data_IF_923495517247
#
_entry.id   IF_923495517247
#
_cell.length_a   1.000
_cell.length_b   1.000
_cell.length_c   1.000
_cell.angle_alpha   90.00
_cell.angle_beta   90.00
_cell.angle_gamma   90.00
#
_symmetry.space_group_name_H-M   'P 1'
#
loop_
_entity.id
_entity.type
_entity.pdbx_description
1 polymer ?
#
# COMPACT_ATOMS: atom_id res chain seq x y z
N UNK A 1 8.76 -27.21 16.01
CA UNK A 1 8.25 -26.42 14.80
C UNK A 1 7.29 -25.58 15.12
N UNK A 2 6.91 -24.66 14.90
CA UNK A 2 5.77 -23.33 15.54
C UNK A 2 4.44 -23.57 14.63
N UNK A 3 3.58 -24.14 15.40
CA UNK A 3 2.29 -24.57 14.19
C UNK A 3 1.55 -22.89 13.85
N UNK A 4 1.69 -22.95 12.91
CA UNK A 4 0.77 -21.24 12.26
C UNK A 4 -0.47 -21.65 12.37
N UNK A 5 -1.68 -21.10 13.06
CA UNK A 5 -2.67 -21.14 12.75
C UNK A 5 -3.54 -20.78 11.32
N UNK A 6 -4.36 -20.94 10.59
CA UNK A 6 -4.65 -21.02 9.14
C UNK A 6 -5.27 -18.89 9.21
N UNK A 7 -5.44 -18.34 10.46
CA UNK A 7 -5.50 -16.78 10.47
C UNK A 7 -3.72 -16.32 10.25
N UNK A 8 -2.62 -16.81 11.21
CA UNK A 8 -1.43 -16.55 11.04
C UNK A 8 -1.14 -16.80 9.52
N UNK A 9 -1.77 -18.01 8.73
CA UNK A 9 -0.55 -17.82 7.26
C UNK A 9 -1.76 -17.25 6.52
N UNK A 10 -2.46 -16.80 6.90
CA UNK A 10 -3.76 -15.53 5.85
C UNK A 10 -3.31 -14.20 5.83
N UNK A 11 -2.64 -14.04 7.33
CA UNK A 11 -1.59 -12.92 7.64
C UNK A 11 -0.73 -12.49 6.50
N UNK A 12 0.19 -13.42 6.73
CA UNK A 12 1.61 -14.10 6.02
C UNK A 12 1.38 -13.45 4.46
N UNK A 13 0.50 -14.35 3.89
CA UNK A 13 -0.57 -14.08 2.79
C UNK A 13 -0.37 -12.58 1.96
N UNK A 14 -0.96 -11.94 3.17
CA UNK A 14 -1.37 -10.24 2.72
C UNK A 14 -0.07 -9.94 2.44
N UNK A 15 1.15 -9.77 3.64
CA UNK A 15 2.63 -9.19 4.09
C UNK A 15 2.81 -9.94 3.28
N UNK A 16 3.10 -11.02 2.31
CA UNK A 16 4.10 -11.40 0.98
C UNK A 16 3.82 -10.87 -0.09
N UNK A 17 2.28 -10.75 -0.23
CA UNK A 17 1.70 -9.82 -1.17
C UNK A 17 2.14 -8.54 -1.56
N UNK A 18 1.89 -7.86 0.02
CA UNK A 18 2.05 -6.47 0.09
C UNK A 18 3.90 -5.96 -0.77
N UNK A 19 4.99 -7.30 -0.15
CA UNK A 19 6.48 -6.90 -0.07
C UNK A 19 6.30 -7.52 -2.20
N UNK A 20 5.48 -8.46 -2.63
CA UNK A 20 5.74 -8.67 -3.89
C UNK A 20 5.56 -7.92 -5.13
N UNK A 21 4.04 -7.33 -4.62
CA UNK A 21 3.55 -5.82 -4.96
C UNK A 21 4.48 -4.83 -5.20
N UNK A 22 5.20 -4.61 -4.30
CA UNK A 22 5.97 -3.35 -4.22
C UNK A 22 7.43 -3.74 -4.99
N UNK A 23 7.92 -4.75 -4.76
CA UNK A 23 9.16 -4.87 -5.61
C UNK A 23 8.97 -5.23 -7.46
N UNK A 24 7.62 -5.61 -7.59
CA UNK A 24 7.36 -5.70 -9.12
C UNK A 24 6.87 -4.44 -9.39
N UNK A 25 5.97 -3.73 -9.18
CA UNK A 25 4.91 -2.76 -9.43
C UNK A 25 5.09 -1.08 -9.21
N UNK A 26 6.32 -0.81 -8.28
CA UNK A 26 6.66 0.51 -7.14
C UNK A 26 8.03 0.82 -9.12
N UNK A 27 8.56 -0.30 -8.91
CA UNK A 27 10.41 0.11 -9.93
C UNK A 27 9.19 1.24 -11.06
N UNK A 28 8.15 0.92 -11.87
CA UNK A 28 7.18 1.21 -13.01
C UNK A 28 6.88 2.93 -12.41
N UNK A 29 6.44 2.86 -11.28
CA UNK A 29 5.47 3.82 -10.99
C UNK A 29 6.30 5.06 -10.56
N UNK A 30 7.66 4.32 -10.23
CA UNK A 30 9.05 5.33 -9.74
C UNK A 30 9.54 6.36 -10.82
N UNK A 31 10.11 5.23 -11.96
CA UNK A 31 10.85 5.67 -13.34
C UNK A 31 9.43 6.51 -13.47
N UNK A 32 8.52 6.82 -14.00
CA UNK A 32 7.39 7.61 -14.57
C UNK A 32 6.71 8.62 -13.26
N UNK A 33 7.47 8.83 -11.95
CA UNK A 33 7.19 9.73 -11.14
C UNK A 33 7.36 11.34 -11.69
N UNK A 34 8.13 11.51 -13.00
CA UNK A 34 8.44 12.84 -13.41
C UNK A 34 7.34 12.99 -14.59
N UNK A 35 6.54 12.26 -15.16
CA UNK A 35 5.55 12.35 -16.20
C UNK A 35 3.54 12.83 -15.83
N UNK A 36 3.30 13.68 -16.93
CA UNK A 36 2.06 13.24 -17.14
C UNK A 36 1.25 12.15 -17.00
N UNK A 37 0.06 12.02 -16.33
CA UNK A 37 -0.32 10.85 -16.67
C UNK A 37 -1.01 10.63 -18.06
N UNK A 38 -1.15 11.54 -18.91
CA UNK A 38 -1.41 11.08 -20.37
C UNK A 38 -0.23 10.97 -20.99
N UNK A 39 1.07 11.05 -20.52
CA UNK A 39 2.31 11.09 -20.91
C UNK A 39 2.85 9.39 -20.58
N UNK A 40 1.98 8.80 -19.48
CA UNK A 40 2.62 7.49 -19.18
C UNK A 40 2.53 6.34 -19.97
N UNK A 41 3.15 5.98 -21.09
CA UNK A 41 3.20 4.71 -21.46
C UNK A 41 2.83 3.35 -21.16
N UNK A 42 1.85 3.07 -21.32
CA UNK A 42 1.06 1.29 -20.93
C UNK A 42 0.78 1.64 -19.23
N UNK A 43 0.60 3.04 -18.79
CA UNK A 43 -0.27 2.64 -17.61
C UNK A 43 -1.72 2.28 -17.82
N UNK A 44 -2.24 2.46 -18.49
CA UNK A 44 -3.79 1.47 -18.39
C UNK A 44 -3.30 -0.40 -18.01
N UNK A 45 -2.56 -0.64 -18.76
CA UNK A 45 -2.00 -1.91 -19.32
C UNK A 45 -1.51 -2.55 -18.07
N UNK A 46 -0.98 -1.62 -17.23
CA UNK A 46 -0.28 -1.90 -15.56
C UNK A 46 -0.84 -1.84 -14.88
N UNK A 47 -2.06 -0.73 -14.54
CA UNK A 47 -3.25 -1.23 -14.05
C UNK A 47 -4.18 -2.30 -14.43
N UNK A 48 -4.42 -2.69 -15.40
CA UNK A 48 -5.35 -4.05 -15.88
C UNK A 48 -4.30 -5.14 -15.06
N UNK A 49 -2.44 -5.53 -15.47
CA UNK A 49 -1.97 -6.32 -14.71
C UNK A 49 -1.77 -6.38 -13.22
N UNK A 50 -1.65 -4.79 -12.30
CA UNK A 50 -2.37 -5.43 -11.05
C UNK A 50 -3.04 -5.92 -10.52
N UNK A 51 -4.67 -5.32 -11.54
CA UNK A 51 -5.66 -5.68 -10.90
C UNK A 51 -6.14 -7.75 -11.21
N UNK A 52 -5.03 -8.14 -12.56
CA UNK A 52 -5.34 -9.43 -12.72
C UNK A 52 -4.20 -10.03 -11.96
N UNK A 53 -2.89 -9.59 -11.45
CA UNK A 53 -2.49 -10.31 -10.51
C UNK A 53 -2.68 -10.34 -9.26
N UNK A 54 -3.32 -9.44 -8.80
CA UNK A 54 -3.96 -9.06 -7.52
C UNK A 54 -5.06 -10.81 -6.89
N UNK A 55 -5.90 -10.29 -8.24
CA UNK A 55 -6.98 -11.60 -8.24
C UNK A 55 -6.83 -13.00 -8.13
N UNK A 56 -5.60 -12.84 -9.12
CA UNK A 56 -4.84 -14.37 -9.31
C UNK A 56 -4.28 -14.92 -8.23
N UNK A 57 -3.20 -14.06 -7.28
CA UNK A 57 -2.67 -14.17 -6.22
C UNK A 57 -3.65 -14.64 -5.04
N UNK A 58 -4.53 -13.89 -4.82
CA UNK A 58 -5.20 -14.20 -3.98
C UNK A 58 -6.36 -15.35 -3.99
N UNK A 59 -6.96 -15.95 -4.85
CA UNK A 59 -8.00 -16.48 -5.17
C UNK A 59 -6.96 -18.24 -5.13
N UNK A 60 -5.52 -18.16 -5.55
CA UNK A 60 -4.57 -19.28 -5.33
C UNK A 60 -3.99 -19.23 -3.88
N UNK A 61 -3.87 -18.70 -3.34
CA UNK A 61 -3.36 -18.45 -2.67
C UNK A 61 -4.65 -18.75 -0.97
N UNK A 62 -5.56 -18.56 -1.08
CA UNK A 62 -6.56 -18.92 -0.12
C UNK A 62 -7.36 -19.98 -0.47
N UNK A 63 -7.27 -20.54 -1.57
CA UNK A 63 -7.81 -21.95 -2.14
C UNK A 63 -6.47 -23.22 -1.52
N UNK A 64 -5.49 -22.51 -1.88
CA UNK A 64 -4.38 -23.62 -1.02
C UNK A 64 -4.46 -23.84 0.59
N UNK A 65 -5.11 -22.49 1.35
CA UNK A 65 -5.29 -22.16 2.67
C UNK A 65 -6.79 -22.70 2.85
N UNK A 66 -7.47 -23.19 2.01
CA UNK A 66 -8.48 -24.10 2.45
C UNK A 66 -8.11 -25.73 2.64
N UNK A 67 -7.59 -25.72 0.89
CA UNK A 67 -7.45 -27.19 1.05
C UNK A 67 -6.38 -27.84 2.46
N UNK A 68 -5.17 -26.96 2.92
CA UNK A 68 -4.19 -27.44 4.02
C UNK A 68 -5.30 -27.29 4.91
N UNK A 69 -6.16 -26.69 5.45
CA UNK A 69 -6.56 -26.32 6.63
C UNK A 69 -8.16 -26.95 6.67
N UNK A 70 -8.32 -28.28 6.22
CA UNK A 70 -9.89 -28.67 6.15
C UNK A 70 -11.01 -28.74 7.47
N UNK A 71 -10.12 -28.14 8.39
CA UNK A 71 -11.31 -27.66 9.35
C UNK A 71 -11.61 -26.51 9.35
N UNK A 72 -13.13 -26.35 9.80
CA UNK A 72 -13.28 -24.67 9.60
C UNK A 72 -12.70 -24.68 10.92
N UNK A 73 -12.08 -23.44 11.27
CA UNK A 73 -11.94 -22.85 12.50
C UNK A 73 -13.24 -22.39 13.27
N UNK A 74 -13.68 -22.33 14.28
CA UNK A 74 -14.65 -21.33 14.75
C UNK A 74 -14.48 -19.85 14.93
N UNK A 75 -15.05 -18.51 14.92
CA UNK A 75 -14.69 -17.55 14.89
C UNK A 75 -14.69 -17.30 16.49
N UNK A 76 -13.40 -16.85 17.01
CA UNK A 76 -13.90 -16.83 18.39
C UNK A 76 -13.27 -15.04 18.70
N UNK A 77 -13.98 -14.37 20.01
CA UNK A 77 -14.05 -13.29 20.59
C UNK A 77 -12.77 -12.49 20.42
N UNK A 78 -11.42 -13.56 20.84
CA UNK A 78 -10.00 -13.17 20.49
C UNK A 78 -9.67 -12.81 19.02
N UNK A 79 -10.44 -13.38 18.04
CA UNK A 79 -10.25 -12.91 16.75
C UNK A 79 -11.19 -11.34 16.29
N UNK A 80 -12.10 -11.37 16.81
CA UNK A 80 -12.75 -10.15 16.52
C UNK A 80 -12.27 -8.84 17.09
N UNK A 81 -11.35 -9.36 18.20
CA UNK A 81 -10.81 -7.84 18.90
C UNK A 81 -9.67 -8.12 18.58
N UNK A 82 -8.64 -8.27 18.04
CA UNK A 82 -7.26 -8.73 16.85
C UNK A 82 -7.64 -8.16 15.87
N UNK A 83 -8.92 -7.89 14.89
CA UNK A 83 -9.09 -7.71 13.57
C UNK A 83 -9.32 -6.14 14.38
N UNK A 84 -10.63 -5.80 15.26
CA UNK A 84 -10.91 -4.48 15.51
C UNK A 84 -9.86 -3.80 15.83
N UNK A 85 -8.78 -4.30 16.55
CA UNK A 85 -7.52 -3.29 17.08
C UNK A 85 -6.82 -3.35 15.44
N UNK A 86 -6.37 -3.98 14.78
CA UNK A 86 -5.88 -3.95 13.16
C UNK A 86 -5.87 -2.91 12.32
N UNK A 87 -7.62 -2.67 12.22
CA UNK A 87 -8.34 -2.25 11.78
C UNK A 87 -8.30 -0.58 12.00
N UNK A 88 -8.71 -0.30 13.47
CA UNK A 88 -8.68 1.18 14.11
C UNK A 88 -7.14 1.20 14.00
N UNK A 89 -5.97 0.68 13.95
CA UNK A 89 -4.32 0.75 13.74
C UNK A 89 -4.53 1.59 12.34
N UNK A 90 -4.63 0.70 11.21
CA UNK A 90 -4.79 0.97 9.66
C UNK A 90 -5.59 2.39 9.41
N UNK A 91 -6.39 2.41 9.95
CA UNK A 91 -7.39 3.53 9.96
C UNK A 91 -6.92 4.84 9.91
N UNK A 92 -6.02 4.83 11.33
CA UNK A 92 -5.03 5.91 12.45
C UNK A 92 -4.66 6.48 10.86
N UNK A 93 -3.58 5.53 10.66
CA UNK A 93 -1.94 5.37 9.74
C UNK A 93 -3.21 5.97 8.11
N UNK A 94 -4.13 5.22 7.87
CA UNK A 94 -4.65 5.69 6.72
C UNK A 94 -5.28 7.39 6.73
N UNK A 95 -5.61 8.50 7.82
CA UNK A 95 -6.19 9.05 8.21
C UNK A 95 -4.61 10.27 8.29
N UNK A 96 -3.43 9.96 9.00
CA UNK A 96 -2.48 10.47 9.52
C UNK A 96 -1.80 10.71 7.87
N UNK A 97 -1.89 9.29 6.87
CA UNK A 97 -1.52 9.60 5.48
C UNK A 97 -2.07 10.70 4.62
N UNK A 98 -3.36 10.52 4.95
CA UNK A 98 -3.74 11.90 3.99
C UNK A 98 -3.11 13.15 4.70
N UNK A 99 -3.29 13.25 5.95
CA UNK A 99 -2.24 14.90 6.54
C UNK A 99 -1.25 14.61 5.49
N UNK A 100 -0.32 13.76 5.99
CA UNK A 100 1.36 13.68 5.01
C UNK A 100 1.27 14.17 3.62
N UNK A 101 0.29 13.44 2.97
CA UNK A 101 -0.13 13.85 1.36
C UNK A 101 -0.98 15.24 1.22
N UNK A 102 -1.65 15.92 1.91
CA UNK A 102 -1.87 17.16 1.80
C UNK A 102 -0.85 17.94 2.08
N UNK A 103 -0.35 17.55 2.97
CA UNK A 103 1.05 18.87 3.20
C UNK A 103 2.12 18.34 2.32
N UNK A 104 2.40 17.27 1.52
CA UNK A 104 3.31 17.06 0.58
C UNK A 104 2.93 17.94 -0.75
N UNK A 105 1.33 17.99 -1.14
CA UNK A 105 0.53 18.83 -2.33
C UNK A 105 0.69 20.27 -1.88
N UNK A 106 0.18 20.54 -0.95
CA UNK A 106 0.07 22.10 -0.39
C UNK A 106 2.14 22.90 -0.41
N UNK A 107 3.01 21.82 0.25
CA UNK A 107 4.50 22.60 -0.06
C UNK A 107 4.82 22.39 -1.58
N UNK A 108 4.32 21.82 -2.64
CA UNK A 108 4.84 21.87 -3.65
C UNK A 108 3.94 23.15 -4.61
N UNK A 109 3.00 23.61 -4.50
CA UNK A 109 1.61 24.40 -4.37
C UNK A 109 2.83 26.07 -4.39
N UNK A 110 2.95 25.71 -2.41
CA UNK A 110 3.77 27.37 -2.36
C UNK A 110 4.86 27.11 -2.80
N UNK A 111 5.68 26.39 -3.19
CA UNK A 111 6.68 26.37 -4.13
C UNK A 111 6.99 27.21 -5.22
N UNK A 112 5.62 26.66 -5.76
CA UNK A 112 5.55 27.23 -7.40
C UNK A 112 5.03 28.98 -7.52
N UNK A 113 4.13 29.35 -6.13
CA UNK A 113 4.18 30.86 -6.42
C UNK A 113 5.36 31.47 -5.38
N UNK A 114 5.86 30.88 -4.72
CA UNK A 114 7.90 31.44 -4.72
C UNK A 114 8.56 31.62 -5.49
N UNK A 115 8.62 30.50 -6.42
CA UNK A 115 9.23 30.77 -7.72
C UNK A 115 8.86 31.81 -8.57
N UNK A 116 7.48 32.05 -8.93
CA UNK A 116 6.90 33.24 -9.90
C UNK A 116 7.28 34.45 -9.43
N UNK A 117 7.44 34.86 -7.65
CA UNK A 117 8.00 35.70 -7.11
C UNK A 117 9.83 35.85 -7.29
N UNK A 118 10.58 34.77 -6.79
CA UNK A 118 11.86 34.90 -7.10
C UNK A 118 12.38 34.62 -8.62
N UNK A 119 11.76 34.20 -9.48
CA UNK A 119 11.76 34.37 -11.09
C UNK A 119 13.91 32.69 -10.98
N UNK A 120 13.47 32.19 -9.60
CA UNK A 120 14.53 31.32 -9.99
C UNK A 120 14.28 29.38 -10.32
N UNK A 121 14.62 29.64 -11.75
CA UNK A 121 14.26 28.31 -12.17
C UNK A 121 14.94 27.27 -11.69
N UNK A 122 16.29 27.13 -11.46
CA UNK A 122 16.58 25.95 -10.70
C UNK A 122 16.07 25.37 -9.77
N UNK A 123 15.09 26.19 -8.85
CA UNK A 123 14.39 25.60 -7.72
C UNK A 123 13.34 24.90 -8.08
N UNK A 124 12.63 25.48 -9.72
CA UNK A 124 11.31 24.71 -10.17
C UNK A 124 11.63 23.35 -10.36
N UNK A 125 12.39 22.96 -11.12
CA UNK A 125 12.73 21.66 -11.42
C UNK A 125 13.04 20.61 -10.82
N UNK A 126 13.58 20.93 -9.41
CA UNK A 126 13.39 19.68 -8.17
C UNK A 126 11.98 19.74 -7.57
N UNK A 127 11.16 20.52 -7.87
CA UNK A 127 9.95 20.38 -7.21
C UNK A 127 8.23 20.78 -7.91
N UNK A 128 8.35 19.80 -9.20
CA UNK A 128 6.91 20.07 -9.75
C UNK A 128 6.23 18.49 -9.54
N UNK A 129 5.40 19.26 -8.91
CA UNK A 129 4.20 18.33 -8.84
C UNK A 129 3.52 17.37 -9.93
N UNK A 130 4.11 16.32 -9.93
CA UNK A 130 3.76 15.48 -11.58
C UNK A 130 2.49 14.88 -11.36
N UNK A 131 1.58 14.58 -12.13
CA UNK A 131 0.47 13.23 -11.93
C UNK A 131 1.43 11.95 -11.62
N UNK A 132 2.34 11.84 -12.12
CA UNK A 132 3.23 10.30 -12.23
C UNK A 132 3.54 10.03 -10.44
N UNK A 133 4.07 11.26 -10.14
CA UNK A 133 4.58 11.79 -8.49
C UNK A 133 3.46 11.24 -7.69
N UNK A 134 2.42 12.24 -7.83
CA UNK A 134 0.75 11.69 -7.22
C UNK A 134 0.82 10.28 -6.85
N UNK A 135 0.13 9.79 -7.93
CA UNK A 135 0.30 8.70 -8.26
C UNK A 135 0.95 7.63 -7.27
N UNK A 136 2.75 7.73 -7.87
CA UNK A 136 3.63 7.07 -6.66
C UNK A 136 3.55 7.27 -5.49
N UNK A 137 3.47 8.26 -4.83
CA UNK A 137 3.21 8.90 -3.20
C UNK A 137 2.06 7.49 -2.92
N UNK A 138 0.84 7.86 -3.54
CA UNK A 138 -0.28 7.51 -2.65
C UNK A 138 -0.16 5.90 -2.78
N UNK A 139 0.62 5.10 -4.09
CA UNK A 139 0.67 3.85 -3.99
C UNK A 139 1.70 3.06 -2.92
N UNK A 140 2.45 4.29 -2.99
CA UNK A 140 3.82 4.34 -1.60
C UNK A 140 3.12 4.19 -0.35
N UNK A 141 2.57 4.72 0.01
CA UNK A 141 1.68 5.31 1.24
C UNK A 141 0.73 3.95 1.28
N UNK A 142 -0.02 3.53 0.32
CA UNK A 142 -1.21 2.69 1.08
C UNK A 142 -0.42 1.04 1.06
N UNK A 143 0.39 0.49 0.39
CA UNK A 143 1.39 -0.60 0.35
C UNK A 143 2.39 -0.60 1.56
N UNK A 144 2.94 0.70 2.13
CA UNK A 144 3.37 1.05 3.46
C UNK A 144 1.83 0.82 4.81
N UNK A 145 0.99 1.50 4.42
CA UNK A 145 -0.02 1.11 5.59
C UNK A 145 -0.74 -0.37 5.76
N UNK A 146 -0.90 -0.92 4.32
CA UNK A 146 -1.23 -2.50 4.30
C UNK A 146 -0.25 -3.44 4.88
N UNK A 147 1.30 -3.47 5.23
CA UNK A 147 2.09 -3.75 5.78
C UNK A 147 1.88 -3.71 7.04
N UNK A 148 2.19 -2.66 7.89
CA UNK A 148 1.81 -1.87 8.76
C UNK A 148 0.98 -2.63 9.65
N UNK A 149 -0.44 -2.98 8.79
CA UNK A 149 -1.59 -3.06 9.65
C UNK A 149 -1.35 -4.34 10.18
N UNK A 150 -0.88 -5.53 8.29
CA UNK A 150 -0.87 -6.66 8.46
C UNK A 150 0.06 -7.23 9.76
N UNK A 151 1.20 -6.88 9.85
CA UNK A 151 2.14 -7.22 10.74
C UNK A 151 2.00 -6.95 12.27
N UNK A 152 1.12 -5.67 12.25
CA UNK A 152 0.58 -5.59 13.79
C UNK A 152 -0.24 -6.32 14.25
N UNK A 153 -1.15 -6.83 13.05
CA UNK A 153 -2.48 -8.02 13.09
C UNK A 153 -1.20 -9.30 13.45
N UNK A 154 -0.14 -9.86 13.06
CA UNK A 154 0.25 -10.97 13.22
C UNK A 154 1.03 -10.56 14.81
N UNK A 155 1.65 -9.77 15.07
CA UNK A 155 1.93 -9.28 16.54
C UNK A 155 1.18 -9.75 17.69
N UNK A 156 -0.07 -9.02 17.13
CA UNK A 156 -1.24 -9.14 18.14
C UNK A 156 -1.64 -10.83 18.41
N UNK A 157 -1.80 -11.57 17.23
CA UNK A 157 -1.91 -12.77 17.30
C UNK A 157 -0.65 -13.76 17.94
N UNK A 158 0.46 -13.40 18.29
CA UNK A 158 1.64 -13.59 18.89
C UNK A 158 1.24 -13.54 20.54
N UNK A 159 0.89 -12.45 20.88
CA UNK A 159 1.45 -11.84 22.03
C UNK A 159 -0.64 -11.38 22.99
N UNK A 160 -1.40 -11.84 22.14
CA UNK A 160 -2.79 -11.76 23.08
C UNK A 160 -3.32 -13.10 23.10
#
# INVERSE_FOLDING_TARGET
MMDLSKKEISILIEIIYSIVFALIFLPYFYENQETTLILMDGLVEKIIQIIICTIIYFSIAYALLEIAFKKRETRDERDDMINSKSYKLGYLLYEFSLFIFIGYVCSKFQNKELLNLTGNQELYNGFQLTDGGIVFFIIVLLASISVIKSLYQFYLYRTV
#
